data_IF_461498977130
#
_entry.id   IF_461498977130
#
_cell.length_a   1.000
_cell.length_b   1.000
_cell.length_c   1.000
_cell.angle_alpha   90.00
_cell.angle_beta   90.00
_cell.angle_gamma   90.00
#
_symmetry.space_group_name_H-M   'P 1'
#
loop_
_entity.id
_entity.type
_entity.pdbx_description
1 polymer ?
#
# COMPACT_ATOMS: atom_id res chain seq x y z
N UNK A 1 3.56 6.08 1.04
CA UNK A 1 3.65 4.11 1.34
C UNK A 1 4.96 3.82 2.28
N UNK A 2 4.66 2.85 3.19
CA UNK A 2 5.50 2.20 4.05
C UNK A 2 6.57 1.53 2.39
N UNK A 3 7.76 1.07 3.92
CA UNK A 3 8.40 0.08 2.92
C UNK A 3 8.87 -0.64 4.15
N UNK A 4 8.56 -2.03 3.51
CA UNK A 4 9.77 -2.99 4.61
C UNK A 4 10.73 -4.14 4.06
N UNK A 5 11.81 -4.44 4.44
CA UNK A 5 13.03 -5.39 3.98
C UNK A 5 13.08 -6.20 5.35
N UNK A 6 13.33 -7.87 5.20
CA UNK A 6 13.89 -8.90 5.65
C UNK A 6 14.81 -9.60 4.87
N UNK A 7 15.63 -10.22 5.85
CA UNK A 7 16.91 -11.10 5.78
C UNK A 7 16.58 -11.93 6.49
N UNK A 8 16.74 -13.65 6.19
CA UNK A 8 16.96 -14.56 6.63
C UNK A 8 18.15 -14.90 7.05
N UNK A 9 19.40 -14.78 7.46
CA UNK A 9 21.11 -14.52 7.95
C UNK A 9 21.09 -13.83 8.93
N UNK A 10 22.40 -14.19 9.62
CA UNK A 10 23.06 -13.46 10.28
C UNK A 10 24.62 -13.10 9.92
N UNK A 11 24.99 -13.00 8.34
CA UNK A 11 26.03 -12.88 8.02
C UNK A 11 26.30 -11.45 7.15
N UNK A 12 24.87 -10.99 7.60
CA UNK A 12 24.63 -9.13 6.77
C UNK A 12 24.90 -8.58 7.79
N UNK A 13 25.64 -7.59 8.35
CA UNK A 13 25.71 -6.50 9.40
C UNK A 13 24.61 -5.68 8.97
N UNK A 14 23.82 -5.38 10.39
CA UNK A 14 23.01 -4.34 10.33
C UNK A 14 23.02 -3.09 9.98
N UNK A 15 23.85 -2.57 9.94
CA UNK A 15 24.36 -1.36 9.22
C UNK A 15 24.35 -1.05 7.33
N UNK A 16 24.77 -1.89 7.10
CA UNK A 16 24.74 -2.65 5.85
C UNK A 16 23.60 -3.05 4.97
N UNK A 17 22.49 -3.52 5.90
CA UNK A 17 20.91 -3.87 5.91
C UNK A 17 20.57 -2.55 5.78
N UNK A 18 20.67 -1.83 6.78
CA UNK A 18 19.91 -0.16 6.77
C UNK A 18 20.36 0.67 5.75
N UNK A 19 21.47 0.26 4.77
CA UNK A 19 21.67 1.42 3.97
C UNK A 19 20.84 0.54 2.72
N UNK A 20 20.79 -0.80 2.92
CA UNK A 20 19.97 -1.19 1.55
C UNK A 20 18.75 -0.97 1.96
N UNK A 21 17.81 -1.07 2.82
CA UNK A 21 16.80 -0.22 2.66
C UNK A 21 16.25 1.12 2.93
N UNK A 22 17.49 2.37 3.44
CA UNK A 22 17.09 3.56 3.07
C UNK A 22 17.32 3.99 1.41
N UNK A 23 17.59 3.13 -0.10
CA UNK A 23 17.14 2.97 -1.34
C UNK A 23 15.95 3.33 -1.68
N UNK A 24 15.34 3.22 -0.51
CA UNK A 24 13.75 3.43 -0.67
C UNK A 24 13.04 4.53 0.32
N UNK A 25 13.86 4.61 1.19
CA UNK A 25 13.54 6.20 1.78
C UNK A 25 12.35 7.03 1.38
N UNK A 26 12.45 7.38 0.51
CA UNK A 26 11.13 8.22 0.09
C UNK A 26 9.49 7.44 0.36
N UNK A 27 10.17 6.34 0.12
CA UNK A 27 8.19 5.78 0.82
C UNK A 27 7.71 5.51 1.89
N UNK A 28 9.40 5.67 2.59
CA UNK A 28 9.01 5.54 4.47
C UNK A 28 9.59 6.93 4.83
N UNK A 29 9.13 8.16 4.43
CA UNK A 29 10.08 9.50 4.97
C UNK A 29 10.27 9.76 6.40
N UNK A 30 9.08 9.17 6.83
CA UNK A 30 8.92 10.02 8.56
C UNK A 30 9.94 9.43 9.52
N UNK A 31 10.15 8.30 9.39
CA UNK A 31 10.79 7.38 10.77
C UNK A 31 11.40 5.76 9.63
N UNK A 32 12.56 5.40 10.74
CA UNK A 32 13.04 3.78 9.70
C UNK A 32 13.37 2.91 10.77
N UNK A 33 13.22 1.85 10.69
CA UNK A 33 13.69 1.03 12.36
C UNK A 33 14.18 -0.29 11.55
N UNK A 34 15.58 -0.54 12.24
CA UNK A 34 15.85 -2.02 11.65
C UNK A 34 16.13 -2.75 13.53
N UNK A 35 14.99 -4.17 13.54
CA UNK A 35 15.56 -5.18 13.89
C UNK A 35 16.28 -6.14 14.52
N UNK A 36 17.28 -6.68 14.99
CA UNK A 36 17.59 -7.98 14.76
C UNK A 36 16.62 -9.20 15.32
N UNK A 37 16.49 -10.06 15.27
CA UNK A 37 15.77 -11.06 15.24
C UNK A 37 16.65 -13.03 15.14
N UNK A 38 15.61 -13.45 15.72
CA UNK A 38 16.30 -15.17 15.64
C UNK A 38 16.43 -15.30 14.23
N UNK A 39 15.68 -14.81 13.28
CA UNK A 39 15.87 -15.26 11.65
C UNK A 39 17.15 -14.04 10.88
N UNK A 40 17.13 -13.12 11.86
CA UNK A 40 18.38 -12.48 10.81
C UNK A 40 17.52 -10.93 11.00
N UNK A 41 17.20 -9.93 10.30
CA UNK A 41 17.15 -8.81 10.43
C UNK A 41 15.39 -8.72 9.00
N UNK A 42 14.81 -8.02 10.45
CA UNK A 42 13.80 -7.10 9.97
C UNK A 42 13.78 -5.23 10.06
N UNK A 43 13.61 -4.92 8.96
CA UNK A 43 13.51 -3.53 8.61
C UNK A 43 12.18 -2.61 8.22
N UNK A 44 12.06 -2.02 8.57
CA UNK A 44 10.51 -0.64 8.40
C UNK A 44 10.51 0.62 8.05
N UNK A 45 10.52 1.52 6.87
CA UNK A 45 10.36 2.80 6.56
C UNK A 45 8.87 2.91 6.86
N UNK A 46 8.52 4.18 7.49
CA UNK A 46 6.99 4.78 7.86
C UNK A 46 7.08 5.42 6.81
N UNK A 47 5.59 5.44 6.60
CA UNK A 47 4.47 6.76 6.26
C UNK A 47 3.62 6.90 7.25
N UNK A 48 3.58 7.60 7.70
CA UNK A 48 2.32 7.81 9.23
C UNK A 48 0.69 8.20 8.22
N UNK A 49 0.04 7.55 8.23
CA UNK A 49 -1.38 7.55 7.54
C UNK A 49 -2.27 7.21 8.54
N UNK A 50 -2.32 5.91 9.33
CA UNK A 50 -2.71 5.10 10.91
C UNK A 50 -1.84 4.74 11.94
N UNK A 51 -2.23 5.81 13.06
CA UNK A 51 -1.89 5.82 14.21
C UNK A 51 -0.70 6.47 14.41
N UNK A 52 -1.12 7.49 14.51
CA UNK A 52 0.15 8.77 13.87
C UNK A 52 1.30 9.20 14.79
N UNK A 53 0.82 8.13 16.39
CA UNK A 53 1.86 8.22 17.10
C UNK A 53 2.84 7.92 17.11
N UNK A 54 4.44 8.02 17.88
CA UNK A 54 5.38 6.98 18.25
C UNK A 54 5.03 5.51 18.12
N UNK A 55 4.16 4.78 18.60
CA UNK A 55 3.93 3.41 19.42
C UNK A 55 3.25 3.11 17.91
N UNK A 56 2.86 3.60 17.11
CA UNK A 56 2.76 2.82 15.37
C UNK A 56 3.79 2.72 14.47
N UNK A 57 4.77 2.62 15.48
CA UNK A 57 6.24 2.59 14.41
C UNK A 57 6.56 0.93 14.35
N UNK A 58 6.98 0.56 13.35
CA UNK A 58 6.63 -1.19 13.18
C UNK A 58 8.19 -1.16 12.92
N UNK A 59 8.94 -2.76 13.00
CA UNK A 59 8.17 -4.14 13.29
C UNK A 59 7.14 -4.27 14.69
N UNK A 60 6.08 -4.36 14.68
CA UNK A 60 5.86 -4.27 16.00
C UNK A 60 5.81 -6.10 16.55
N UNK A 61 5.85 -6.22 17.80
CA UNK A 61 6.73 -7.08 18.50
C UNK A 61 5.57 -7.68 19.38
N UNK A 62 5.95 -8.75 19.98
CA UNK A 62 5.11 -9.66 21.02
C UNK A 62 6.09 -10.67 21.55
N UNK A 63 6.50 -10.43 22.53
CA UNK A 63 8.00 -11.35 23.04
C UNK A 63 8.99 -11.01 21.89
N UNK A 64 9.10 -12.58 21.68
CA UNK A 64 10.41 -12.62 20.59
C UNK A 64 9.41 -12.83 19.02
N UNK A 65 8.03 -12.56 19.27
CA UNK A 65 7.60 -12.73 17.91
C UNK A 65 7.25 -11.18 17.09
N UNK A 66 7.24 -11.02 16.13
CA UNK A 66 7.18 -9.50 15.70
C UNK A 66 6.92 -9.62 13.71
N UNK A 67 6.05 -8.71 13.17
CA UNK A 67 5.76 -8.35 12.06
C UNK A 67 5.97 -6.76 11.23
N UNK A 68 6.64 -6.58 10.42
CA UNK A 68 6.59 -5.56 9.68
C UNK A 68 5.53 -5.52 8.23
N UNK A 69 4.28 -4.74 8.15
CA UNK A 69 3.45 -4.94 7.12
C UNK A 69 3.67 -3.53 6.37
N UNK A 70 3.71 -3.09 5.39
CA UNK A 70 3.58 -2.40 4.19
C UNK A 70 1.58 -2.75 3.52
N UNK A 71 1.12 -1.61 4.28
CA UNK A 71 0.01 -2.43 4.28
C UNK A 71 -1.53 -1.18 4.63
N UNK A 72 -2.94 -1.44 4.00
CA UNK A 72 -4.02 -0.72 4.63
C UNK A 72 -4.79 -2.22 4.95
N UNK A 73 -5.19 -1.88 6.20
CA UNK A 73 -6.49 -2.81 6.52
C UNK A 73 -7.46 -2.52 6.58
N UNK A 74 -8.09 -2.88 5.98
CA UNK A 74 -9.87 -1.57 5.63
C UNK A 74 -11.14 -2.56 7.01
N UNK A 75 -11.15 -1.61 7.69
CA UNK A 75 -12.11 -1.84 8.93
C UNK A 75 -11.76 -2.62 10.01
N UNK A 76 -10.09 -2.32 10.11
CA UNK A 76 -9.77 -3.34 11.87
C UNK A 76 -10.51 -2.68 12.80
N UNK A 77 -10.95 -1.20 12.97
CA UNK A 77 -11.42 -0.77 14.02
C UNK A 77 -12.26 -2.29 15.00
N UNK A 78 -13.57 -2.61 13.83
CA UNK A 78 -13.92 -3.61 14.51
C UNK A 78 -13.12 -5.01 15.36
N UNK A 79 -13.18 -5.01 14.62
CA UNK A 79 -11.91 -6.39 14.74
C UNK A 79 -11.09 -6.16 16.01
N UNK A 80 -10.35 -4.55 15.94
CA UNK A 80 -9.76 -4.44 17.31
C UNK A 80 -10.17 -4.65 18.36
N UNK A 81 -11.97 -4.09 18.33
CA UNK A 81 -12.28 -4.32 19.49
C UNK A 81 -12.69 -6.06 20.38
N UNK A 82 -13.04 -6.63 19.10
CA UNK A 82 -13.36 -8.08 19.45
C UNK A 82 -12.11 -8.69 19.77
N UNK A 83 -10.65 -8.41 19.23
CA UNK A 83 -9.45 -8.60 19.87
C UNK A 83 -8.99 -8.56 21.51
N UNK A 84 -9.68 -6.87 21.48
CA UNK A 84 -9.88 -6.85 22.81
C UNK A 84 -10.31 -7.17 24.15
N UNK A 85 -12.06 -7.52 23.47
CA UNK A 85 -12.43 -8.28 24.11
C UNK A 85 -12.16 -9.85 24.39
N UNK A 86 -11.60 -10.08 23.86
CA UNK A 86 -10.87 -11.74 24.04
C UNK A 86 -9.10 -11.38 24.97
N UNK A 87 -9.24 -10.01 25.28
CA UNK A 87 -7.62 -10.09 25.84
C UNK A 87 -6.38 -9.78 25.39
N UNK A 88 -6.71 -9.11 24.08
CA UNK A 88 -5.71 -8.85 23.56
C UNK A 88 -5.46 -7.15 23.31
N UNK A 89 -4.24 -6.60 24.23
CA UNK A 89 -4.02 -5.36 24.01
C UNK A 89 -2.73 -4.59 23.07
N UNK A 90 -3.18 -3.42 22.61
CA UNK A 90 -2.90 -2.40 21.82
C UNK A 90 -1.89 -1.43 22.06
N UNK A 91 -0.92 -0.99 21.85
CA UNK A 91 -0.43 0.35 22.14
C UNK A 91 -0.46 1.56 21.53
N UNK A 92 -1.08 1.35 20.08
CA UNK A 92 -1.49 2.53 19.28
C UNK A 92 -2.51 1.83 18.18
N UNK A 93 -3.17 2.98 17.60
CA UNK A 93 -4.20 3.18 16.34
C UNK A 93 -3.58 2.60 15.38
N UNK A 94 -2.71 1.94 14.67
CA UNK A 94 -2.55 1.50 13.88
C UNK A 94 -3.26 0.40 13.23
N UNK A 95 -3.89 0.08 12.58
CA UNK A 95 -4.31 -1.11 11.63
C UNK A 95 -3.38 -2.06 11.60
N UNK A 96 -2.08 -1.98 11.40
CA UNK A 96 -1.36 -3.41 11.44
C UNK A 96 -1.26 -3.88 12.60
N UNK A 97 -1.22 -3.31 13.55
CA UNK A 97 -0.79 -3.80 14.86
C UNK A 97 -1.75 -5.09 15.03
N UNK A 98 -2.97 -5.24 14.70
CA UNK A 98 -3.87 -6.29 14.89
C UNK A 98 -3.29 -7.93 14.05
N UNK A 99 -2.38 -7.32 13.44
CA UNK A 99 -1.76 -8.58 12.70
C UNK A 99 -1.08 -10.07 13.30
N UNK A 100 -0.14 -9.64 14.25
CA UNK A 100 0.14 -10.73 15.31
C UNK A 100 -1.33 -11.55 16.39
N UNK A 101 -1.99 -10.67 16.84
CA UNK A 101 -3.15 -10.69 17.01
C UNK A 101 -4.10 -11.74 16.16
N UNK A 102 -4.89 -11.53 15.18
CA UNK A 102 -4.86 -12.32 14.28
C UNK A 102 -4.20 -13.63 13.85
N UNK A 103 -3.06 -13.61 13.52
CA UNK A 103 -2.07 -14.47 13.33
C UNK A 103 -2.20 -15.79 14.71
N UNK A 104 -2.02 -15.51 15.66
CA UNK A 104 -2.53 -16.34 16.60
C UNK A 104 -3.96 -17.04 16.81
N UNK A 105 -4.97 -16.28 16.62
CA UNK A 105 -6.54 -16.75 16.35
C UNK A 105 -6.03 -17.68 15.52
N UNK A 106 -5.43 -17.12 13.91
CA UNK A 106 -6.00 -17.96 12.92
C UNK A 106 -5.47 -18.68 12.31
N UNK A 107 -4.18 -18.80 12.80
CA UNK A 107 -2.57 -19.05 12.13
C UNK A 107 -2.13 -18.38 10.64
N UNK A 108 -1.87 -19.62 9.80
CA UNK A 108 -2.44 -19.45 8.49
C UNK A 108 -3.53 -19.00 7.63
N UNK A 109 -4.28 -19.07 8.05
CA UNK A 109 -5.95 -19.33 8.16
C UNK A 109 -6.27 -17.85 8.30
N UNK A 110 -5.18 -16.78 8.56
CA UNK A 110 -5.87 -15.10 9.01
C UNK A 110 -5.80 -14.89 7.33
N UNK A 111 -4.88 -15.17 6.44
CA UNK A 111 -5.12 -14.73 4.79
C UNK A 111 -6.44 -14.55 4.47
N UNK A 112 -7.15 -15.34 4.81
CA UNK A 112 -8.63 -15.14 4.44
C UNK A 112 -9.71 -14.52 5.18
N UNK A 113 -9.34 -13.59 6.33
CA UNK A 113 -10.15 -12.77 6.90
C UNK A 113 -9.25 -11.44 6.87
N UNK A 114 -8.81 -11.01 6.54
CA UNK A 114 -7.76 -9.49 5.57
C UNK A 114 -8.43 -8.94 4.77
N UNK A 115 -9.29 -7.83 4.96
CA UNK A 115 -9.66 -6.88 3.56
C UNK A 115 -8.61 -5.90 3.70
N UNK A 116 -7.72 -5.99 3.02
CA UNK A 116 -6.52 -5.80 2.85
C UNK A 116 -5.61 -5.56 1.70
N UNK A 117 -5.36 -4.34 1.42
CA UNK A 117 -3.79 -3.96 0.83
C UNK A 117 -2.57 -4.71 0.99
N UNK A 118 -1.86 -5.81 1.08
CA UNK A 118 -0.50 -5.42 1.73
C UNK A 118 0.60 -6.33 1.32
N UNK A 119 1.80 -5.99 2.05
CA UNK A 119 2.99 -6.84 1.87
C UNK A 119 3.09 -6.37 3.25
N UNK A 120 3.78 -8.15 3.83
CA UNK A 120 4.25 -8.37 5.02
C UNK A 120 4.77 -9.06 5.17
N UNK A 121 5.94 -9.10 6.27
CA UNK A 121 6.79 -9.97 6.93
C UNK A 121 6.84 -10.37 8.49
N UNK A 122 6.10 -11.42 8.68
CA UNK A 122 6.13 -11.88 10.08
C UNK A 122 7.04 -13.26 10.52
N UNK A 123 7.62 -13.38 11.74
CA UNK A 123 7.91 -13.85 12.23
C UNK A 123 7.52 -14.72 13.56
N UNK A 124 7.36 -15.75 13.87
CA UNK A 124 6.61 -16.90 14.89
C UNK A 124 7.94 -17.15 15.75
N UNK A 125 8.08 -17.16 16.92
CA UNK A 125 9.71 -17.37 17.50
C UNK A 125 9.42 -19.01 17.74
N UNK A 126 8.31 -19.09 18.48
CA UNK A 126 7.71 -20.24 19.10
C UNK A 126 8.34 -21.48 18.31
N UNK A 127 7.20 -21.10 16.83
CA UNK A 127 7.41 -22.35 15.71
C UNK A 127 8.94 -22.12 14.62
N UNK A 128 9.53 -20.89 15.34
CA UNK A 128 10.31 -20.41 14.90
C UNK A 128 10.51 -20.58 12.21
N UNK A 129 9.31 -20.09 12.43
CA UNK A 129 8.34 -19.78 11.16
C UNK A 129 8.86 -18.52 10.63
N UNK A 130 9.48 -17.99 9.89
CA UNK A 130 9.82 -17.14 9.04
C UNK A 130 8.12 -16.64 7.87
N UNK A 131 7.31 -16.27 7.94
CA UNK A 131 6.05 -16.03 7.08
C UNK A 131 6.13 -14.47 5.91
N UNK A 132 6.69 -14.41 4.91
CA UNK A 132 5.85 -13.13 4.16
C UNK A 132 4.74 -13.62 3.43
N UNK A 133 4.15 -12.57 3.12
CA UNK A 133 3.00 -12.32 2.25
C UNK A 133 2.89 -11.26 1.43
N UNK A 134 1.74 -11.56 0.03
CA UNK A 134 1.25 -10.49 -0.90
C UNK A 134 -0.22 -10.63 -0.75
N UNK A 135 -0.68 -9.23 -0.84
CA UNK A 135 -2.06 -8.99 -0.94
C UNK A 135 -2.95 -9.86 -2.36
N UNK A 136 -3.52 -10.33 -2.39
CA UNK A 136 -4.33 -10.71 -3.46
C UNK A 136 -4.55 -10.44 -4.91
N UNK A 137 -4.40 -9.38 -5.15
CA UNK A 137 -4.32 -8.92 -6.50
C UNK A 137 -2.88 -7.97 -6.25
N UNK A 138 -1.90 -8.04 -5.27
CA UNK A 138 -0.44 -7.59 -5.65
C UNK A 138 -0.38 -5.96 -5.40
N UNK A 139 -1.51 -5.26 -4.97
CA UNK A 139 -1.47 -3.82 -4.70
C UNK A 139 0.22 -3.36 -4.65
N UNK A 140 0.07 -4.09 -3.03
CA UNK A 140 1.60 -3.58 -2.73
C UNK A 140 2.43 -4.63 -2.75
N UNK A 141 3.69 -3.74 -3.47
CA UNK A 141 4.91 -4.22 -3.83
C UNK A 141 5.47 -5.39 -2.57
N UNK A 142 6.28 -6.60 -3.29
CA UNK A 142 7.05 -7.15 -2.68
C UNK A 142 7.98 -8.23 -3.29
N UNK A 143 9.27 -7.80 -3.61
CA UNK A 143 10.25 -8.85 -3.95
C UNK A 143 11.08 -9.51 -3.72
N UNK A 144 11.47 -11.03 -3.55
CA UNK A 144 12.13 -11.57 -2.91
C UNK A 144 13.75 -12.59 -3.53
N UNK A 145 14.97 -12.71 -2.98
CA UNK A 145 15.74 -13.32 -4.00
C UNK A 145 16.80 -13.91 -2.73
N UNK A 146 17.64 -14.51 -3.26
CA UNK A 146 18.72 -15.64 -2.21
C UNK A 146 19.92 -14.53 -2.48
N UNK A 147 20.79 -14.47 -1.11
CA UNK A 147 21.79 -14.24 -1.24
C UNK A 147 22.73 -15.30 -2.12
N UNK A 148 24.46 -14.82 -2.02
CA UNK A 148 25.56 -16.02 -1.93
C UNK A 148 25.38 -16.93 -1.33
N UNK A 149 25.25 -16.47 0.00
CA UNK A 149 25.37 -17.59 1.34
C UNK A 149 23.89 -18.31 1.23
N UNK A 150 22.96 -18.20 0.26
CA UNK A 150 21.58 -19.37 0.13
C UNK A 150 20.50 -18.50 1.23
N UNK A 151 20.78 -17.14 1.73
CA UNK A 151 19.70 -17.07 2.67
C UNK A 151 18.87 -15.98 1.76
N UNK A 152 17.78 -15.95 2.30
CA UNK A 152 16.27 -15.32 1.63
C UNK A 152 16.11 -13.94 1.85
N UNK A 153 15.79 -13.32 1.22
CA UNK A 153 15.89 -11.99 1.18
C UNK A 153 14.61 -11.00 0.92
N UNK A 154 13.47 -10.37 1.67
CA UNK A 154 12.32 -9.90 1.22
C UNK A 154 12.71 -8.40 1.39
N UNK A 155 11.91 -7.78 0.19
CA UNK A 155 11.79 -6.27 0.64
C UNK A 155 10.81 -5.58 -0.70
N UNK A 156 9.99 -4.55 -0.35
CA UNK A 156 9.26 -3.48 -1.09
C UNK A 156 9.54 -3.30 -2.98
N UNK A 157 10.96 -2.87 -2.90
CA UNK A 157 11.21 -2.89 -4.35
C UNK A 157 12.55 -3.54 -4.74
N UNK A 158 12.22 -4.01 -5.53
CA UNK A 158 13.82 -4.35 -5.83
C UNK A 158 15.30 -3.83 -6.19
N UNK A 159 14.98 -3.00 -6.12
CA UNK A 159 16.42 -2.18 -5.89
C UNK A 159 17.08 -2.36 -4.17
N UNK A 160 15.85 -2.58 -3.68
CA UNK A 160 16.71 -2.65 -2.23
C UNK A 160 17.87 -4.07 -2.06
N UNK A 161 17.33 -4.90 -3.46
CA UNK A 161 17.88 -6.24 -2.58
C UNK A 161 19.30 -6.11 -4.02
N UNK A 162 19.35 -5.26 -4.88
CA UNK A 162 20.09 -5.22 -5.66
C UNK A 162 21.80 -5.72 -4.99
N UNK A 163 22.84 -6.02 -5.21
CA UNK A 163 24.22 -6.66 -4.57
C UNK A 163 23.88 -7.58 -3.52
N UNK A 164 22.89 -7.73 -3.17
CA UNK A 164 22.73 -8.78 -1.98
C UNK A 164 22.04 -10.10 -2.75
N UNK A 165 21.51 -10.18 -3.42
CA UNK A 165 20.83 -11.24 -4.45
C UNK A 165 21.63 -11.01 -5.83
N UNK A 166 22.14 -11.96 -5.78
CA UNK A 166 21.87 -12.35 -7.47
C UNK A 166 21.29 -12.21 -8.52
N UNK A 167 19.87 -12.81 -8.18
CA UNK A 167 18.65 -12.73 -8.66
C UNK A 167 17.43 -12.52 -7.81
N UNK A 168 16.55 -11.17 -8.36
CA UNK A 168 15.24 -10.92 -7.78
C UNK A 168 14.33 -11.20 -8.29
N UNK A 169 13.32 -11.57 -7.33
CA UNK A 169 12.07 -11.94 -8.45
C UNK A 169 10.83 -11.38 -7.53
N UNK A 170 10.15 -10.75 -8.38
CA UNK A 170 8.62 -10.56 -8.07
C UNK A 170 7.83 -11.79 -7.19
N UNK A 171 7.19 -11.81 -5.98
CA UNK A 171 6.90 -11.99 -4.91
C UNK A 171 5.01 -12.38 -5.46
N UNK A 172 4.98 -14.05 -5.65
CA UNK A 172 3.82 -14.40 -5.90
C UNK A 172 2.37 -13.27 -5.15
N UNK A 173 1.40 -13.12 -6.35
CA UNK A 173 0.26 -12.44 -5.64
C UNK A 173 -0.69 -13.67 -5.18
N UNK A 174 -1.57 -13.39 -4.15
CA UNK A 174 -2.47 -13.79 -3.57
C UNK A 174 -1.59 -14.97 -2.69
N UNK A 175 -0.32 -14.87 -2.66
CA UNK A 175 0.29 -16.17 -1.53
C UNK A 175 1.48 -15.81 -0.40
N UNK A 176 1.54 -16.58 0.24
CA UNK A 176 2.42 -16.70 1.13
C UNK A 176 4.18 -17.44 1.36
N UNK A 177 4.53 -16.98 1.50
CA UNK A 177 6.31 -17.82 1.84
C UNK A 177 6.35 -18.46 3.56
N UNK A 178 6.12 -19.72 3.37
CA UNK A 178 6.68 -19.76 4.92
C UNK A 178 7.90 -20.74 5.21
N UNK A 179 8.75 -21.03 5.49
CA UNK A 179 9.96 -21.79 5.54
C UNK A 179 10.42 -22.61 4.16
N UNK A 180 10.81 -21.68 3.13
CA UNK A 180 11.23 -22.55 1.91
C UNK A 180 9.61 -22.87 0.90
N UNK A 181 8.60 -22.80 1.18
CA UNK A 181 7.95 -22.83 0.42
C UNK A 181 6.45 -21.41 0.02
N UNK A 182 6.20 -21.49 -1.30
CA UNK A 182 5.17 -20.55 -1.59
C UNK A 182 4.39 -21.26 -1.88
N UNK A 183 3.29 -20.88 -0.71
CA UNK A 183 1.64 -21.59 -1.26
C UNK A 183 1.00 -20.52 -1.58
N UNK A 184 -0.28 -20.64 -2.40
CA UNK A 184 -0.95 -19.94 -2.74
C UNK A 184 -2.44 -19.75 -1.97
N UNK A 185 -2.79 -18.68 -1.13
CA UNK A 185 -4.20 -18.83 -0.52
C UNK A 185 -5.28 -18.26 -1.00
N UNK A 186 -5.26 -16.99 -2.04
CA UNK A 186 -6.37 -16.65 -2.89
C UNK A 186 -5.56 -16.72 -4.74
N UNK A 187 -6.72 -17.17 -5.54
CA UNK A 187 -6.69 -16.87 -6.37
C UNK A 187 -7.58 -15.75 -6.94
N UNK A 188 -7.46 -14.54 -7.46
CA UNK A 188 -8.55 -13.81 -7.67
C UNK A 188 -9.39 -14.52 -8.85
N UNK A 189 -9.10 -14.99 -9.99
CA UNK A 189 -8.98 -15.57 -11.13
C UNK A 189 -10.40 -16.93 -10.80
N UNK A 190 -10.26 -17.69 -9.67
CA UNK A 190 -10.69 -18.50 -9.14
C UNK A 190 -11.95 -18.17 -9.25
N UNK A 191 -13.01 -18.57 -10.02
CA UNK A 191 -14.46 -17.90 -10.15
C UNK A 191 -15.21 -19.37 -10.11
N UNK A 192 -15.67 -19.60 -8.84
CA UNK A 192 -16.63 -20.93 -8.35
C UNK A 192 -17.52 -21.20 -9.01
N UNK A 193 -18.25 -19.97 -9.28
CA UNK A 193 -20.01 -20.09 -10.09
C UNK A 193 -19.82 -18.68 -10.43
N UNK A 194 -21.43 -18.71 -11.40
CA UNK A 194 -21.16 -17.51 -11.93
C UNK A 194 -22.72 -17.46 -11.95
N UNK A 195 -23.20 -16.11 -11.07
CA UNK A 195 -24.57 -15.66 -10.69
C UNK A 195 -25.82 -15.59 -11.79
N UNK A 196 -26.98 -16.18 -11.51
CA UNK A 196 -27.65 -16.19 -12.24
C UNK A 196 -28.62 -15.07 -12.46
N UNK A 197 -28.21 -14.20 -11.18
CA UNK A 197 -29.46 -13.20 -10.98
C UNK A 197 -29.76 -12.12 -11.88
N UNK A 198 -30.74 -11.04 -11.71
CA UNK A 198 -31.51 -10.67 -12.44
C UNK A 198 -30.68 -9.36 -12.83
N UNK A 199 -30.84 -8.41 -13.95
CA UNK A 199 -30.21 -7.53 -14.03
C UNK A 199 -29.96 -6.32 -13.16
N UNK A 200 -31.48 -6.33 -12.50
CA UNK A 200 -31.35 -5.26 -11.41
C UNK A 200 -31.10 -5.29 -10.13
N UNK A 201 -30.61 -6.68 -9.79
CA UNK A 201 -30.42 -7.07 -8.43
C UNK A 201 -28.76 -6.89 -8.62
N UNK A 202 -27.74 -7.23 -10.13
CA UNK A 202 -26.52 -7.06 -10.39
C UNK A 202 -26.33 -5.77 -10.21
N UNK A 203 -27.02 -4.81 -10.68
CA UNK A 203 -26.68 -3.51 -10.87
C UNK A 203 -26.79 -2.94 -9.20
N UNK A 204 -27.66 -3.35 -8.65
CA UNK A 204 -27.57 -3.05 -6.89
C UNK A 204 -26.31 -3.32 -6.44
N UNK A 205 -25.88 -4.73 -6.69
CA UNK A 205 -25.14 -5.56 -5.53
C UNK A 205 -23.90 -4.55 -6.26
N UNK A 206 -23.10 -4.12 -7.05
CA UNK A 206 -22.39 -3.59 -8.09
C UNK A 206 -22.83 -2.06 -7.21
N UNK A 207 -23.26 -1.80 -7.44
CA UNK A 207 -23.45 -0.17 -6.32
C UNK A 207 -23.12 -0.31 -5.27
N UNK A 208 -23.56 -1.28 -4.35
CA UNK A 208 -23.52 -1.02 -2.88
C UNK A 208 -21.90 -1.37 -3.00
N UNK A 209 -21.40 -2.59 -3.55
CA UNK A 209 -19.84 -2.77 -3.58
C UNK A 209 -19.16 -1.75 -3.81
N UNK A 210 -19.44 -0.85 -4.43
CA UNK A 210 -18.49 0.43 -4.53
C UNK A 210 -18.63 1.14 -4.23
N UNK A 211 -19.83 1.56 -3.52
CA UNK A 211 -20.01 2.70 -2.60
C UNK A 211 -19.29 2.30 -0.98
N UNK A 212 -19.15 0.96 -0.32
CA UNK A 212 -19.07 0.20 0.16
C UNK A 212 -17.07 0.05 0.04
N UNK A 213 -16.94 0.01 -1.13
CA UNK A 213 -15.60 -0.20 -1.73
C UNK A 213 -14.89 1.54 -1.01
N UNK A 214 -15.53 2.76 -1.72
CA UNK A 214 -14.99 3.87 -1.28
C UNK A 214 -14.72 4.26 -0.04
N UNK A 215 -16.04 3.83 1.11
CA UNK A 215 -16.66 4.46 1.98
C UNK A 215 -15.45 4.08 3.11
N UNK A 216 -15.01 2.68 3.02
CA UNK A 216 -13.76 2.21 3.88
C UNK A 216 -12.40 2.63 3.58
N UNK A 217 -12.56 3.63 2.42
CA UNK A 217 -10.61 4.17 2.22
C UNK A 217 -10.48 5.40 2.70
N UNK A 218 -11.87 5.95 3.31
CA UNK A 218 -12.14 7.32 3.71
C UNK A 218 -12.07 7.40 5.25
N UNK A 219 -11.55 5.74 5.91
CA UNK A 219 -10.93 6.21 7.36
C UNK A 219 -9.24 5.73 7.06
N UNK A 220 -9.07 7.39 7.38
CA UNK A 220 -7.41 7.42 7.58
C UNK A 220 -7.17 8.97 8.23
N UNK A 221 -6.41 8.71 9.27
CA UNK A 221 -6.18 9.69 10.37
C UNK A 221 -5.24 10.98 9.85
N UNK A 222 -4.95 10.78 8.59
CA UNK A 222 -4.45 11.97 7.62
C UNK A 222 -5.64 12.87 6.47
N UNK A 223 -5.45 13.83 6.02
CA UNK A 223 -6.18 14.96 5.52
C UNK A 223 -5.75 13.59 3.64
N UNK A 224 -7.11 13.51 3.13
CA UNK A 224 -7.22 12.89 2.00
C UNK A 224 -7.71 13.59 1.20
N UNK A 225 -7.00 13.80 -0.53
CA UNK A 225 -7.47 14.46 -1.37
C UNK A 225 -7.76 13.21 -2.66
N UNK A 226 -8.56 13.75 -3.60
CA UNK A 226 -8.73 12.92 -4.20
C UNK A 226 -8.16 13.59 -5.95
N UNK A 227 -7.93 12.28 -6.62
CA UNK A 227 -7.49 13.07 -8.56
C UNK A 227 -9.07 12.58 -9.02
N UNK A 228 -9.25 13.73 -9.98
CA UNK A 228 -10.30 13.75 -10.52
C UNK A 228 -9.60 14.44 -12.07
N UNK A 229 -9.95 13.13 -13.09
CA UNK A 229 -9.98 13.64 -14.63
C UNK A 229 -11.14 14.14 -14.83
N UNK A 230 -12.10 13.85 -14.58
CA UNK A 230 -13.08 13.65 -15.42
C UNK A 230 -14.10 12.85 -15.95
N UNK A 231 -13.35 11.56 -16.22
CA UNK A 231 -13.79 10.40 -16.34
C UNK A 231 -14.57 9.67 -15.40
N UNK A 232 -15.61 8.68 -16.04
CA UNK A 232 -16.03 8.07 -15.03
C UNK A 232 -15.72 7.65 -13.73
N UNK A 233 -15.07 7.07 -13.61
CA UNK A 233 -14.33 6.35 -12.26
C UNK A 233 -13.79 7.42 -11.64
N UNK A 234 -13.51 7.84 -12.10
CA UNK A 234 -12.71 9.18 -11.24
C UNK A 234 -13.82 10.02 -10.59
N UNK A 235 -14.60 10.36 -11.35
CA UNK A 235 -16.08 11.22 -11.10
C UNK A 235 -16.95 10.39 -9.77
N UNK A 236 -17.10 9.41 -10.19
CA UNK A 236 -17.88 7.96 -8.71
C UNK A 236 -17.09 8.30 -8.19
N UNK A 237 -16.16 8.01 -7.86
CA UNK A 237 -15.19 8.03 -6.53
C UNK A 237 -15.31 9.57 -5.63
N UNK A 238 -15.27 9.92 -6.60
CA UNK A 238 -15.21 11.97 -5.75
C UNK A 238 -16.68 12.09 -5.36
N UNK A 239 -17.93 11.52 -6.31
CA UNK A 239 -19.07 12.05 -5.84
C UNK A 239 -19.61 11.41 -4.48
N UNK A 240 -19.09 9.45 -4.36
CA UNK A 240 -19.63 8.68 -3.27
C UNK A 240 -18.72 8.93 -2.51
N UNK A 241 -17.53 9.96 -2.15
CA UNK A 241 -16.33 10.69 -1.06
C UNK A 241 -17.06 12.12 -0.80
N UNK A 242 -17.30 12.41 -1.51
CA UNK A 242 -18.59 13.76 -1.48
C UNK A 242 -19.68 13.81 -0.97
N UNK A 243 -20.50 12.89 -0.89
CA UNK A 243 -21.75 12.17 -0.15
C UNK A 243 -21.90 12.28 0.86
N UNK A 244 -20.70 10.68 1.10
CA UNK A 244 -20.15 9.89 2.51
C UNK A 244 -19.83 10.89 3.50
N UNK A 245 -18.81 12.02 2.81
CA UNK A 245 -18.01 12.76 4.09
C UNK A 245 -19.14 13.79 4.62
N UNK A 246 -20.12 14.45 4.10
CA UNK A 246 -20.98 15.41 3.59
C UNK A 246 -20.20 16.99 4.23
N UNK A 247 -19.12 17.16 3.72
CA UNK A 247 -18.03 17.86 3.29
C UNK A 247 -17.50 17.88 1.95
N UNK A 248 -17.12 19.49 1.26
CA UNK A 248 -16.31 19.80 0.39
C UNK A 248 -15.13 18.65 0.14
N UNK A 249 -14.83 18.41 -0.43
CA UNK A 249 -13.74 17.16 -0.86
C UNK A 249 -12.51 18.14 -1.53
N UNK A 250 -11.01 17.56 -1.18
CA UNK A 250 -9.78 18.64 -1.45
C UNK A 250 -9.80 17.64 -3.29
N UNK A 251 -10.04 18.16 -4.60
CA UNK A 251 -9.78 17.58 -6.04
C UNK A 251 -8.38 17.92 -6.58
N UNK A 252 -7.63 17.24 -7.26
CA UNK A 252 -7.03 17.70 -8.05
C UNK A 252 -6.81 17.16 -9.78
N UNK A 253 -6.52 17.75 -10.52
CA UNK A 253 -6.40 17.10 -11.90
C UNK A 253 -4.54 17.90 -12.40
N UNK A 254 -4.46 17.25 -13.54
CA UNK A 254 -3.43 17.76 -14.22
C UNK A 254 -3.30 17.81 -15.69
N UNK A 255 -2.98 18.28 -16.77
CA UNK A 255 -3.09 18.91 -17.47
C UNK A 255 -1.90 19.63 -18.33
N UNK A 256 -2.01 18.97 -19.62
CA UNK A 256 -0.61 20.25 -20.44
C UNK A 256 -0.73 21.09 -20.92
N UNK A 257 -1.96 21.74 -20.87
CA UNK A 257 -2.43 23.25 -21.03
C UNK A 257 -3.73 23.60 -20.10
N UNK A 258 -3.71 24.85 -19.87
CA UNK A 258 -5.06 25.30 -19.38
C UNK A 258 -6.30 24.81 -20.43
N UNK A 259 -6.16 24.82 -21.39
CA UNK A 259 -7.63 24.08 -22.56
C UNK A 259 -7.43 23.03 -22.43
N UNK A 260 -6.86 21.53 -21.93
CA UNK A 260 -6.68 20.06 -21.93
C UNK A 260 -8.16 20.31 -21.67
N UNK A 261 -9.03 18.95 -22.28
CA UNK A 261 -9.95 18.45 -22.39
C UNK A 261 -10.09 17.29 -21.49
N UNK A 262 -9.17 17.41 -20.83
CA UNK A 262 -9.75 16.71 -19.41
C UNK A 262 -9.92 17.67 -18.06
N UNK A 263 -9.05 18.59 -18.07
CA UNK A 263 -9.20 19.77 -17.01
C UNK A 263 -10.45 20.26 -17.18
N UNK A 264 -11.19 20.45 -18.47
CA UNK A 264 -12.02 21.17 -18.82
C UNK A 264 -13.70 20.19 -17.60
N UNK A 265 -13.57 19.00 -18.46
CA UNK A 265 -14.10 17.66 -17.12
C UNK A 265 -13.53 17.53 -16.22
N UNK A 266 -12.60 17.46 -15.53
CA UNK A 266 -12.23 17.56 -14.28
C UNK A 266 -13.27 18.77 -13.37
N UNK A 267 -13.02 20.53 -13.95
CA UNK A 267 -13.58 21.15 -13.36
C UNK A 267 -15.18 21.07 -13.44
N UNK A 268 -16.02 20.16 -14.98
CA UNK A 268 -17.10 20.32 -14.43
C UNK A 268 -17.80 19.42 -13.54
N UNK A 269 -17.16 18.24 -13.10
CA UNK A 269 -17.43 17.64 -11.50
C UNK A 269 -17.37 18.17 -10.66
N UNK A 270 -15.96 18.70 -10.26
CA UNK A 270 -15.52 19.73 -9.08
C UNK A 270 -16.72 20.62 -8.58
N UNK A 271 -16.95 21.39 -9.87
CA UNK A 271 -17.91 22.79 -9.63
C UNK A 271 -19.46 21.53 -9.19
N UNK A 272 -19.80 20.65 -9.80
CA UNK A 272 -21.14 19.90 -9.59
C UNK A 272 -21.18 19.39 -8.09
N UNK A 273 -19.82 18.74 -7.52
CA UNK A 273 -19.35 18.67 -6.27
C UNK A 273 -19.15 19.48 -5.44
N UNK A 274 -19.19 20.46 -5.58
CA UNK A 274 -18.95 22.07 -4.44
C UNK A 274 -17.50 21.57 -4.38
N UNK A 275 -16.67 20.73 -4.64
CA UNK A 275 -15.32 20.62 -4.68
C UNK A 275 -13.95 21.84 -4.48
N UNK A 276 -13.00 21.66 -3.44
CA UNK A 276 -12.04 22.64 -3.37
C UNK A 276 -11.19 21.79 -4.20
N UNK A 277 -11.01 22.50 -5.51
CA UNK A 277 -10.42 22.25 -6.88
C UNK A 277 -9.02 22.60 -7.63
N UNK A 278 -8.30 21.90 -7.05
CA UNK A 278 -6.91 22.49 -8.04
C UNK A 278 -6.35 21.93 -9.44
N UNK A 279 -6.08 22.56 -10.34
CA UNK A 279 -5.67 22.24 -11.51
C UNK A 279 -3.94 22.56 -11.51
N UNK A 280 -3.19 21.58 -11.60
CA UNK A 280 -2.30 21.31 -11.90
C UNK A 280 -1.54 21.25 -13.47
N UNK A 281 -0.59 23.05 -14.26
CA UNK A 281 -0.66 23.08 -15.20
C UNK A 281 0.88 22.71 -15.81
N UNK A 282 1.35 21.30 -16.18
CA UNK A 282 2.70 21.50 -16.93
C UNK A 282 3.02 21.77 -18.16
N UNK A 283 4.05 21.30 -18.77
CA UNK A 283 4.57 21.58 -20.28
C UNK A 283 5.80 20.61 -20.52
N UNK A 284 5.64 20.58 -21.97
CA UNK A 284 7.15 19.45 -22.35
C UNK A 284 8.35 19.52 -21.64
N UNK A 285 8.65 20.57 -20.83
CA UNK A 285 10.19 20.66 -20.25
C UNK A 285 9.85 20.15 -18.88
N UNK A 286 8.65 20.27 -18.18
CA UNK A 286 8.70 20.19 -17.04
C UNK A 286 8.82 18.30 -16.99
N UNK A 287 8.17 17.88 -18.13
CA UNK A 287 7.74 16.68 -18.18
C UNK A 287 9.35 15.48 -18.99
N UNK A 288 9.68 16.44 -19.14
CA UNK A 288 11.54 16.01 -19.65
C UNK A 288 11.88 16.24 -18.67
N UNK A 289 12.62 17.07 -17.97
CA UNK A 289 13.12 16.88 -16.63
C UNK A 289 12.57 16.35 -15.59
N UNK A 290 11.33 16.06 -15.43
CA UNK A 290 10.72 14.63 -14.16
C UNK A 290 11.52 13.14 -14.41
N UNK A 291 11.49 12.94 -15.70
CA UNK A 291 12.01 11.83 -17.02
C UNK A 291 13.04 10.77 -15.63
N UNK A 292 14.40 11.15 -15.56
CA UNK A 292 15.06 10.85 -14.48
C UNK A 292 14.99 10.12 -13.14
N UNK A 293 13.87 11.00 -12.92
CA UNK A 293 13.43 10.66 -11.17
C UNK A 293 12.79 9.96 -11.52
N UNK A 294 11.41 9.82 -12.51
CA UNK A 294 10.49 8.61 -12.82
C UNK A 294 11.13 7.46 -12.57
N UNK A 295 12.40 7.46 -13.78
CA UNK A 295 12.40 5.65 -13.95
C UNK A 295 13.14 5.36 -12.50
N UNK A 296 13.90 6.24 -12.02
CA UNK A 296 14.85 5.81 -10.64
C UNK A 296 13.48 5.60 -9.58
N UNK A 297 12.68 6.22 -9.35
CA UNK A 297 11.80 5.75 -8.64
C UNK A 297 10.80 4.58 -9.00
N UNK A 298 10.25 4.47 -9.96
CA UNK A 298 9.77 3.18 -10.67
C UNK A 298 10.54 1.74 -10.69
N UNK A 299 11.55 2.12 -10.98
CA UNK A 299 12.98 1.41 -11.26
C UNK A 299 12.59 0.31 -12.15
N UNK A 300 11.63 0.64 -13.30
CA UNK A 300 11.79 0.43 -14.79
C UNK A 300 11.80 1.12 -15.88
N UNK A 301 12.78 0.63 -16.91
CA UNK A 301 12.86 1.21 -18.31
C UNK A 301 11.25 1.15 -19.01
N UNK A 302 10.49 0.48 -18.96
CA UNK A 302 9.35 0.07 -19.57
C UNK A 302 8.55 1.35 -19.82
N UNK A 303 8.76 1.74 -21.55
CA UNK A 303 8.13 2.70 -22.01
C UNK A 303 6.66 3.20 -21.63
N UNK A 304 5.85 2.00 -21.68
CA UNK A 304 4.26 2.50 -21.18
C UNK A 304 4.00 2.85 -19.86
N UNK A 305 4.77 1.98 -18.69
CA UNK A 305 4.80 1.97 -17.44
C UNK A 305 5.31 3.75 -17.20
N UNK A 306 6.81 4.21 -17.53
CA UNK A 306 6.79 5.34 -17.21
C UNK A 306 5.68 6.32 -18.37
N UNK A 307 5.44 6.48 -19.17
CA UNK A 307 4.77 7.43 -19.70
C UNK A 307 3.48 7.38 -19.04
N UNK A 308 2.90 6.78 -18.35
CA UNK A 308 1.70 6.75 -17.71
C UNK A 308 1.94 7.30 -16.17
N UNK A 309 3.11 7.45 -15.99
CA UNK A 309 3.58 7.47 -14.50
C UNK A 309 4.05 9.16 -14.38
N UNK A 310 4.47 9.59 -15.45
CA UNK A 310 4.98 11.28 -15.22
C UNK A 310 4.09 11.81 -15.01
N UNK A 311 2.76 11.80 -15.47
CA UNK A 311 1.82 12.64 -15.06
C UNK A 311 0.76 12.62 -14.04
N UNK A 312 1.03 11.02 -13.03
CA UNK A 312 1.22 10.68 -11.71
C UNK A 312 1.74 11.09 -11.03
N UNK A 313 3.32 11.11 -11.30
CA UNK A 313 4.15 11.98 -10.39
C UNK A 313 4.49 12.94 -10.32
N UNK A 314 4.21 13.90 -11.49
CA UNK A 314 3.87 15.57 -11.36
C UNK A 314 2.94 15.87 -10.64
N UNK A 315 1.56 15.64 -10.42
CA UNK A 315 0.81 15.83 -9.92
C UNK A 315 0.71 15.72 -8.50
N UNK A 316 1.21 14.06 -8.14
CA UNK A 316 1.58 13.92 -6.46
C UNK A 316 2.75 15.02 -5.80
N UNK A 317 4.02 15.01 -6.83
CA UNK A 317 4.76 16.28 -6.35
C UNK A 317 4.44 17.61 -5.91
N UNK A 318 3.24 18.14 -6.72
CA UNK A 318 2.52 19.28 -6.58
C UNK A 318 1.98 19.63 -5.18
N UNK A 319 0.68 18.28 -4.99
CA UNK A 319 0.37 17.79 -3.93
C UNK A 319 1.42 18.28 -2.57
N UNK A 320 1.95 17.43 -2.76
CA UNK A 320 3.30 17.24 -1.96
C UNK A 320 3.77 17.97 -1.32
N UNK A 321 4.18 19.18 -2.23
CA UNK A 321 5.13 20.59 -2.38
C UNK A 321 3.69 21.87 -1.59
N UNK A 322 2.39 21.39 -1.80
CA UNK A 322 1.56 22.55 -1.39
C UNK A 322 0.36 22.52 -0.75
N UNK A 323 0.77 21.02 -0.12
CA UNK A 323 -0.36 20.76 0.86
C UNK A 323 -0.10 19.97 1.66
N UNK A 324 -1.05 19.65 2.68
CA UNK A 324 -0.55 18.46 3.85
C UNK A 324 -1.35 17.45 3.58
N UNK A 325 -1.90 17.07 2.28
CA UNK A 325 -2.30 15.53 1.88
C UNK A 325 -1.10 14.48 2.05
N UNK A 326 -1.55 13.26 2.28
CA UNK A 326 -0.57 11.99 2.77
C UNK A 326 -1.23 11.01 1.71
N UNK A 327 -3.01 10.84 1.49
CA UNK A 327 -3.49 10.10 0.98
C UNK A 327 -4.12 10.54 -0.17
N UNK A 328 -4.69 9.76 -0.96
CA UNK A 328 -4.86 10.44 -2.52
C UNK A 328 -6.20 8.73 -2.72
N UNK A 329 -7.18 9.03 -3.25
CA UNK A 329 -8.31 8.28 -3.42
C UNK A 329 -8.02 8.46 -5.18
N UNK A 330 -8.12 7.58 -5.92
CA UNK A 330 -8.06 7.80 -7.33
C UNK A 330 -9.03 7.06 -7.92
N UNK A 331 -9.66 7.20 -9.19
CA UNK A 331 -10.26 6.25 -9.98
C UNK A 331 -9.46 5.36 -11.03
N UNK A 332 -8.06 5.12 -10.97
CA UNK A 332 -7.55 4.16 -11.35
C UNK A 332 -7.76 2.77 -11.15
N UNK A 333 -7.50 2.01 -11.72
CA UNK A 333 -7.86 0.24 -12.10
C UNK A 333 -6.91 -0.46 -12.74
#
# INVERSE_FOLDING_TARGET
>A
MCCIMGYAGHDLPKETFAEYLLRTASRGPDDQRVIETEFGLLGFGRLAIMGLTPEGMQPFTRGADCVACNGELYGFRPVKAELEAEGYTFASDSDCEIILPLYYKYGLAMFKHLDAEFAMILYDSRKKLLIAARDPIGIRPLFYGYSESGHIAFASEAKNLVGLCKKIYPFPIGSYYCNGQFVRYCDIADTPAYTQDEMPEILANIREKLVAGVDKRLDADTPVGFLLSGGLDSSLVCAIAAKKLGKPIRTFAIGMSEDAIDLKYAKQVADYLHADHTEVIINKEIVLNALEEVIAMLGTWDITTIRASVGMYLVCKAIHETTDIRVLLTGEI
#
